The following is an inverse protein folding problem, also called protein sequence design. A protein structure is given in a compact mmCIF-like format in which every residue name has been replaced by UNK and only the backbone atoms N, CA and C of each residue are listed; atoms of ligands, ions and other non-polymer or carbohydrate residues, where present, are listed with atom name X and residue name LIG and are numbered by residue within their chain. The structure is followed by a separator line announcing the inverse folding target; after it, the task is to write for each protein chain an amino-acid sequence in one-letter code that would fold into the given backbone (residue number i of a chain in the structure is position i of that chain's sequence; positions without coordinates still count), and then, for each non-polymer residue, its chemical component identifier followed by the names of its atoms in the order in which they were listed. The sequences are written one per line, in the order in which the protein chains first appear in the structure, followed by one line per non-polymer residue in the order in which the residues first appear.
data_IF_504659208057
#
_entry.id   IF_504659208057
#
_cell.length_a   1.000
_cell.length_b   1.000
_cell.length_c   1.000
_cell.angle_alpha   90.00
_cell.angle_beta   90.00
_cell.angle_gamma   90.00
#
_symmetry.space_group_name_H-M   'P 1'
#
loop_
_entity.id
_entity.type
_entity.pdbx_description
1 polymer ?
2 non-polymer ?
3 non-polymer ?
4 non-polymer ?
5 water ?
#
# COMPACT_ATOMS: atom_id res chain seq x y z
N UNK A 2 -9.63 -18.80 17.20
CA UNK A 2 -10.20 -18.83 15.85
C UNK A 2 -10.10 -17.44 15.17
N UNK A 3 -8.85 -16.99 14.93
CA UNK A 3 -8.61 -15.87 14.02
C UNK A 3 -9.09 -14.55 14.59
N UNK A 4 -8.85 -14.36 15.87
CA UNK A 4 -9.18 -13.12 16.54
C UNK A 4 -8.00 -12.17 16.48
N UNK A 5 -8.16 -10.96 15.98
CA UNK A 5 -7.04 -10.01 15.98
C UNK A 5 -6.80 -9.43 17.37
N UNK A 6 -5.56 -9.02 17.58
CA UNK A 6 -5.12 -8.23 18.71
C UNK A 6 -4.27 -7.06 18.20
N UNK A 7 -4.15 -5.99 19.00
CA UNK A 7 -3.31 -4.86 18.57
C UNK A 7 -1.88 -5.24 18.20
N UNK A 8 -1.39 -6.39 18.71
CA UNK A 8 -0.07 -6.87 18.30
C UNK A 8 0.00 -7.25 16.81
N UNK A 9 -1.14 -7.53 16.16
CA UNK A 9 -1.11 -7.81 14.71
C UNK A 9 -0.92 -6.57 13.84
N UNK A 10 -0.94 -5.37 14.40
CA UNK A 10 -0.69 -4.10 13.72
C UNK A 10 -1.69 -3.82 12.58
N UNK A 11 -2.94 -4.20 12.76
CA UNK A 11 -3.97 -3.84 11.77
C UNK A 11 -4.42 -2.39 11.97
N UNK A 12 -4.42 -1.61 10.87
CA UNK A 12 -4.87 -0.24 10.94
C UNK A 12 -5.86 0.02 9.83
N UNK A 13 -6.63 1.09 10.02
CA UNK A 13 -7.70 1.49 9.12
C UNK A 13 -7.69 2.99 8.94
N UNK A 14 -7.98 3.46 7.71
CA UNK A 14 -8.18 4.87 7.53
C UNK A 14 -9.52 5.31 8.08
N UNK A 15 -9.57 6.53 8.63
CA UNK A 15 -10.88 7.07 9.04
C UNK A 15 -11.87 7.10 7.87
N UNK A 16 -11.37 7.32 6.66
CA UNK A 16 -12.21 7.42 5.47
C UNK A 16 -12.72 6.07 4.97
N UNK A 17 -12.28 4.94 5.56
CA UNK A 17 -12.70 3.63 5.05
C UNK A 17 -14.05 3.26 5.65
N UNK A 18 -14.06 2.95 6.95
CA UNK A 18 -15.33 2.74 7.64
C UNK A 18 -16.18 4.00 7.65
N UNK A 19 -15.58 5.17 7.48
CA UNK A 19 -16.40 6.36 7.40
C UNK A 19 -16.93 6.70 6.02
N UNK A 20 -16.70 5.86 5.00
CA UNK A 20 -17.19 6.18 3.65
C UNK A 20 -18.71 6.17 3.65
N UNK A 21 -19.33 7.27 3.24
CA UNK A 21 -20.78 7.38 3.28
C UNK A 21 -21.50 6.67 2.13
N UNK A 22 -20.77 6.18 1.13
CA UNK A 22 -21.43 5.49 0.04
C UNK A 22 -21.79 6.35 -1.16
N UNK A 23 -21.26 7.56 -1.27
CA UNK A 23 -21.47 8.38 -2.46
C UNK A 23 -20.57 7.88 -3.60
N UNK A 24 -21.17 7.50 -4.73
CA UNK A 24 -20.35 7.04 -5.84
C UNK A 24 -20.72 7.94 -7.03
N UNK A 25 -20.15 7.79 -8.21
CA UNK A 25 -20.42 8.80 -9.26
C UNK A 25 -21.85 8.79 -9.74
N UNK A 26 -22.65 7.79 -9.36
CA UNK A 26 -24.01 7.66 -9.83
C UNK A 26 -25.04 7.69 -8.72
N UNK A 27 -24.65 8.00 -7.48
CA UNK A 27 -25.60 7.85 -6.40
C UNK A 27 -25.24 8.65 -5.17
N UNK A 28 -26.27 8.99 -4.41
CA UNK A 28 -26.11 9.71 -3.15
C UNK A 28 -25.59 8.78 -2.05
N UNK A 29 -25.19 9.42 -0.95
CA UNK A 29 -24.74 8.68 0.23
C UNK A 29 -25.85 7.77 0.77
N UNK A 30 -25.50 6.56 1.23
CA UNK A 30 -26.48 5.66 1.85
C UNK A 30 -26.34 5.56 3.36
N UNK A 31 -25.30 6.16 3.92
CA UNK A 31 -25.00 6.10 5.35
C UNK A 31 -24.70 7.50 5.86
N UNK A 32 -25.07 7.78 7.11
CA UNK A 32 -24.69 9.06 7.69
C UNK A 32 -23.20 9.11 8.01
N UNK A 33 -22.69 10.32 8.21
CA UNK A 33 -21.28 10.50 8.55
C UNK A 33 -20.99 9.93 9.95
N UNK A 34 -19.81 9.35 10.10
CA UNK A 34 -19.35 8.88 11.40
C UNK A 34 -18.49 9.96 12.05
N UNK A 35 -18.70 10.17 13.34
CA UNK A 35 -17.76 10.96 14.13
C UNK A 35 -16.45 10.20 14.22
N UNK A 36 -15.30 10.84 13.90
CA UNK A 36 -14.00 10.16 14.05
C UNK A 36 -13.79 9.50 15.40
N UNK A 37 -14.30 10.13 16.46
CA UNK A 37 -14.20 9.56 17.81
C UNK A 37 -14.94 8.23 17.89
N UNK A 38 -16.13 8.14 17.28
CA UNK A 38 -16.80 6.85 17.39
C UNK A 38 -16.11 5.80 16.53
N UNK A 39 -15.52 6.18 15.40
CA UNK A 39 -14.78 5.20 14.60
C UNK A 39 -13.58 4.64 15.38
N UNK A 40 -12.85 5.51 16.09
CA UNK A 40 -11.71 5.04 16.86
C UNK A 40 -12.17 4.04 17.91
N UNK A 41 -13.26 4.35 18.62
CA UNK A 41 -13.73 3.45 19.66
C UNK A 41 -14.17 2.13 19.06
N UNK A 42 -14.94 2.17 17.97
CA UNK A 42 -15.44 0.91 17.39
C UNK A 42 -14.31 0.06 16.85
N UNK A 43 -13.31 0.67 16.22
CA UNK A 43 -12.18 -0.10 15.70
C UNK A 43 -11.35 -0.69 16.83
N UNK A 44 -11.17 0.04 17.94
CA UNK A 44 -10.47 -0.55 19.07
C UNK A 44 -11.20 -1.79 19.60
N UNK A 45 -12.53 -1.76 19.63
CA UNK A 45 -13.25 -2.94 20.11
C UNK A 45 -13.06 -4.14 19.20
N UNK A 46 -12.84 -3.89 17.90
CA UNK A 46 -12.68 -5.00 16.96
C UNK A 46 -11.27 -5.56 16.98
N UNK A 47 -10.34 -4.94 17.69
CA UNK A 47 -8.99 -5.46 17.72
C UNK A 47 -8.01 -4.71 16.85
N UNK A 48 -8.41 -3.60 16.27
CA UNK A 48 -7.45 -2.84 15.48
C UNK A 48 -6.34 -2.28 16.36
N UNK A 49 -5.19 -2.01 15.74
CA UNK A 49 -4.03 -1.39 16.35
C UNK A 49 -4.06 0.12 16.26
N UNK A 50 -4.65 0.69 15.20
CA UNK A 50 -4.51 2.12 15.02
C UNK A 50 -5.33 2.61 13.83
N UNK A 51 -5.31 3.91 13.65
CA UNK A 51 -6.07 4.53 12.56
C UNK A 51 -5.14 5.48 11.82
N UNK A 52 -5.57 5.87 10.62
CA UNK A 52 -4.87 6.84 9.80
C UNK A 52 -5.88 7.89 9.34
N UNK A 53 -5.38 9.03 8.87
CA UNK A 53 -6.31 10.09 8.48
C UNK A 53 -5.69 10.96 7.39
N UNK A 54 -6.56 11.54 6.54
CA UNK A 54 -6.25 12.80 5.84
C UNK A 54 -6.52 13.98 6.77
N UNK A 55 -5.78 15.07 6.55
CA UNK A 55 -6.11 16.31 7.27
C UNK A 55 -7.60 16.60 7.24
N UNK A 56 -8.22 16.53 6.05
CA UNK A 56 -9.63 16.90 5.93
C UNK A 56 -10.61 15.86 6.51
N UNK A 57 -10.16 14.66 6.87
CA UNK A 57 -11.06 13.72 7.57
C UNK A 57 -11.28 14.15 9.00
N UNK A 58 -10.24 14.76 9.58
CA UNK A 58 -10.18 15.08 10.99
C UNK A 58 -10.61 16.52 11.26
N UNK A 59 -10.18 17.44 10.41
CA UNK A 59 -10.43 18.87 10.57
C UNK A 59 -11.20 19.30 9.33
N UNK A 60 -12.48 19.59 9.44
CA UNK A 60 -13.26 19.96 8.26
C UNK A 60 -12.62 21.13 7.53
N UNK A 61 -12.55 21.03 6.21
CA UNK A 61 -11.96 22.08 5.39
C UNK A 61 -12.54 23.43 5.77
N UNK A 62 -11.65 24.43 5.91
CA UNK A 62 -12.04 25.78 6.25
C UNK A 62 -12.06 26.14 7.72
N UNK A 63 -11.79 25.19 8.62
CA UNK A 63 -11.88 25.42 10.05
C UNK A 63 -10.93 26.52 10.50
N UNK A 64 -11.42 27.36 11.41
CA UNK A 64 -10.56 28.30 12.13
C UNK A 64 -9.57 27.54 12.99
N UNK A 65 -8.44 28.18 13.29
CA UNK A 65 -7.42 27.57 14.14
C UNK A 65 -7.98 27.14 15.49
N UNK A 66 -9.05 27.78 15.96
CA UNK A 66 -9.58 27.38 17.25
C UNK A 66 -10.44 26.13 17.13
N UNK A 67 -11.20 26.01 16.04
CA UNK A 67 -11.93 24.76 15.83
C UNK A 67 -10.96 23.62 15.56
N UNK A 68 -9.87 23.91 14.84
CA UNK A 68 -8.82 22.94 14.62
C UNK A 68 -8.34 22.35 15.93
N UNK A 69 -8.02 23.20 16.90
CA UNK A 69 -7.53 22.70 18.18
C UNK A 69 -8.57 21.86 18.89
N UNK A 70 -9.85 22.23 18.75
CA UNK A 70 -10.88 21.44 19.40
C UNK A 70 -11.01 20.06 18.77
N UNK A 71 -10.92 19.99 17.44
CA UNK A 71 -10.99 18.69 16.76
C UNK A 71 -9.82 17.79 17.17
N UNK A 72 -8.61 18.33 17.22
CA UNK A 72 -7.45 17.52 17.57
C UNK A 72 -7.56 17.02 19.01
N UNK A 73 -7.99 17.89 19.93
CA UNK A 73 -8.09 17.50 21.34
C UNK A 73 -9.09 16.35 21.54
N UNK A 74 -10.30 16.46 20.97
CA UNK A 74 -11.26 15.35 21.04
C UNK A 74 -10.65 14.07 20.49
N UNK A 75 -9.98 14.17 19.34
CA UNK A 75 -9.35 12.99 18.72
C UNK A 75 -8.29 12.40 19.65
N UNK A 76 -7.40 13.25 20.18
CA UNK A 76 -6.34 12.76 21.06
C UNK A 76 -6.92 12.08 22.29
N UNK A 77 -8.02 12.59 22.82
CA UNK A 77 -8.65 11.98 23.99
C UNK A 77 -9.16 10.58 23.67
N UNK A 78 -9.71 10.37 22.46
CA UNK A 78 -10.16 9.03 22.10
C UNK A 78 -8.99 8.08 21.93
N UNK A 79 -7.87 8.56 21.38
CA UNK A 79 -6.68 7.73 21.30
C UNK A 79 -6.20 7.31 22.70
N UNK A 80 -6.12 8.26 23.62
CA UNK A 80 -5.72 7.96 25.00
C UNK A 80 -6.67 6.98 25.66
N UNK A 81 -7.97 7.16 25.44
CA UNK A 81 -8.97 6.31 26.08
C UNK A 81 -8.90 4.86 25.59
N UNK A 82 -8.46 4.66 24.35
CA UNK A 82 -8.49 3.34 23.72
C UNK A 82 -7.12 2.71 23.57
N UNK A 83 -6.04 3.48 23.64
CA UNK A 83 -4.75 2.89 23.33
C UNK A 83 -4.45 2.80 21.84
N UNK A 84 -5.29 3.38 20.99
CA UNK A 84 -5.07 3.33 19.54
C UNK A 84 -3.91 4.23 19.14
N UNK A 85 -3.14 3.79 18.15
CA UNK A 85 -2.01 4.56 17.61
C UNK A 85 -2.40 5.20 16.27
N UNK A 86 -1.61 6.19 15.84
CA UNK A 86 -1.75 6.82 14.53
C UNK A 86 -0.42 6.66 13.77
N UNK A 87 -0.19 5.56 13.04
CA UNK A 87 1.13 5.36 12.45
C UNK A 87 1.35 6.09 11.15
N UNK A 88 0.28 6.55 10.50
CA UNK A 88 0.42 7.13 9.17
C UNK A 88 -0.59 8.27 9.04
N UNK A 89 -0.19 9.33 8.37
CA UNK A 89 -1.16 10.36 8.02
C UNK A 89 -0.90 10.79 6.59
N UNK A 90 -1.86 11.53 6.03
CA UNK A 90 -1.73 11.93 4.62
C UNK A 90 -2.53 13.21 4.40
N UNK A 91 -2.40 13.80 3.22
CA UNK A 91 -3.03 15.07 2.90
C UNK A 91 -4.13 14.85 1.88
N UNK A 92 -5.26 15.52 2.01
CA UNK A 92 -6.26 15.46 0.95
C UNK A 92 -5.92 16.55 -0.04
N UNK A 93 -5.34 16.15 -1.19
CA UNK A 93 -5.09 17.05 -2.31
C UNK A 93 -5.92 16.67 -3.53
N UNK A 94 -7.17 16.24 -3.30
CA UNK A 94 -7.99 15.77 -4.42
C UNK A 94 -9.45 16.13 -4.33
N UNK A 95 -10.03 16.42 -3.15
CA UNK A 95 -11.47 16.58 -3.09
C UNK A 95 -11.90 17.99 -3.47
N UNK A 96 -11.21 18.98 -2.95
CA UNK A 96 -11.64 20.35 -3.19
C UNK A 96 -11.48 20.73 -4.66
N UNK A 97 -12.44 21.45 -5.24
CA UNK A 97 -12.32 21.87 -6.66
C UNK A 97 -11.03 22.55 -7.02
N UNK A 98 -10.36 23.23 -6.09
CA UNK A 98 -9.12 23.90 -6.48
C UNK A 98 -8.12 22.91 -7.02
N UNK A 99 -8.23 21.64 -6.61
CA UNK A 99 -7.27 20.61 -7.00
C UNK A 99 -7.69 19.87 -8.27
N UNK A 100 -8.60 20.45 -9.07
CA UNK A 100 -9.16 19.67 -10.18
C UNK A 100 -8.10 19.30 -11.24
N UNK A 101 -7.00 20.06 -11.37
CA UNK A 101 -5.92 19.73 -12.29
C UNK A 101 -4.69 19.26 -11.52
N UNK A 102 -4.84 18.94 -10.26
CA UNK A 102 -3.76 18.40 -9.45
C UNK A 102 -3.36 19.35 -8.33
N UNK A 103 -2.40 18.86 -7.54
CA UNK A 103 -1.89 19.62 -6.41
C UNK A 103 -0.45 19.97 -6.70
N UNK A 104 0.44 19.00 -6.61
CA UNK A 104 1.84 19.31 -6.88
C UNK A 104 2.13 19.59 -8.34
N UNK A 105 1.28 19.10 -9.27
CA UNK A 105 1.58 19.28 -10.68
C UNK A 105 0.47 20.03 -11.40
N UNK A 106 -0.39 20.74 -10.66
CA UNK A 106 -1.35 21.65 -11.28
C UNK A 106 -0.63 22.60 -12.23
N UNK A 107 -1.28 22.95 -13.34
CA UNK A 107 -0.65 23.90 -14.25
C UNK A 107 -0.51 25.28 -13.60
N UNK A 108 -1.42 25.66 -12.73
CA UNK A 108 -1.40 26.97 -12.08
C UNK A 108 -0.37 26.95 -10.97
N UNK A 109 0.63 27.84 -11.04
CA UNK A 109 1.67 27.86 -10.00
C UNK A 109 1.10 28.16 -8.62
N UNK A 110 0.09 29.04 -8.52
CA UNK A 110 -0.37 29.39 -7.18
C UNK A 110 -1.06 28.21 -6.50
N UNK A 111 -1.68 27.31 -7.27
CA UNK A 111 -2.28 26.10 -6.68
C UNK A 111 -1.19 25.19 -6.16
N UNK A 112 -0.09 25.06 -6.93
CA UNK A 112 1.01 24.20 -6.49
C UNK A 112 1.59 24.70 -5.19
N UNK A 113 1.72 26.03 -5.04
CA UNK A 113 2.25 26.55 -3.76
C UNK A 113 1.28 26.28 -2.62
N UNK A 114 -0.03 26.44 -2.88
CA UNK A 114 -1.04 26.17 -1.88
C UNK A 114 -1.04 24.72 -1.46
N UNK A 115 -0.94 23.80 -2.45
CA UNK A 115 -0.82 22.38 -2.15
C UNK A 115 0.35 22.10 -1.19
N UNK A 116 1.50 22.73 -1.44
CA UNK A 116 2.65 22.48 -0.57
C UNK A 116 2.41 23.00 0.84
N UNK A 117 1.79 24.18 0.97
CA UNK A 117 1.54 24.72 2.30
C UNK A 117 0.52 23.87 3.06
N UNK A 118 -0.52 23.36 2.37
CA UNK A 118 -1.51 22.50 3.01
C UNK A 118 -0.87 21.20 3.48
N UNK A 119 0.10 20.69 2.72
CA UNK A 119 0.77 19.46 3.12
C UNK A 119 1.63 19.69 4.36
N UNK A 120 2.45 20.75 4.33
CA UNK A 120 3.41 21.01 5.40
C UNK A 120 2.67 21.18 6.71
N UNK A 121 1.52 21.86 6.66
CA UNK A 121 0.71 22.06 7.85
C UNK A 121 0.33 20.74 8.47
N UNK A 122 0.02 19.74 7.65
CA UNK A 122 -0.41 18.46 8.18
C UNK A 122 0.76 17.57 8.61
N UNK A 123 1.91 17.73 7.97
CA UNK A 123 3.11 17.04 8.43
C UNK A 123 3.37 17.38 9.90
N UNK A 124 3.26 18.68 10.26
CA UNK A 124 3.44 19.04 11.67
C UNK A 124 2.47 18.31 12.56
N UNK A 125 1.21 18.22 12.13
CA UNK A 125 0.20 17.57 12.96
C UNK A 125 0.47 16.09 13.09
N UNK A 126 0.78 15.44 11.97
CA UNK A 126 1.13 14.03 11.96
C UNK A 126 2.24 13.71 12.97
N UNK A 127 3.30 14.53 12.96
CA UNK A 127 4.43 14.31 13.88
C UNK A 127 3.95 14.44 15.31
N UNK A 128 3.10 15.43 15.58
CA UNK A 128 2.55 15.62 16.91
C UNK A 128 1.77 14.39 17.38
N UNK A 129 1.00 13.77 16.49
CA UNK A 129 0.26 12.56 16.86
C UNK A 129 1.09 11.28 16.80
N UNK A 130 2.35 11.33 16.41
CA UNK A 130 3.21 10.16 16.45
C UNK A 130 3.29 9.35 15.16
N UNK A 131 2.78 9.88 14.04
CA UNK A 131 2.84 9.14 12.78
C UNK A 131 4.29 8.94 12.37
N UNK A 132 4.62 7.78 11.83
CA UNK A 132 5.97 7.49 11.37
C UNK A 132 6.10 7.59 9.87
N UNK A 133 4.99 7.51 9.16
CA UNK A 133 5.00 7.49 7.71
C UNK A 133 4.03 8.54 7.22
N UNK A 134 4.40 9.27 6.21
CA UNK A 134 3.49 10.25 5.66
C UNK A 134 3.27 9.85 4.21
N UNK A 135 2.00 9.55 3.86
CA UNK A 135 1.70 9.02 2.52
C UNK A 135 1.30 10.15 1.59
N UNK A 136 1.67 10.03 0.31
CA UNK A 136 1.21 10.97 -0.71
C UNK A 136 0.57 10.17 -1.82
N UNK A 137 -0.70 10.37 -2.05
CA UNK A 137 -1.37 9.75 -3.20
C UNK A 137 -1.73 10.91 -4.15
N UNK A 138 -1.01 11.03 -5.26
CA UNK A 138 -1.30 12.11 -6.19
C UNK A 138 -2.49 11.80 -7.10
N UNK A 139 -3.69 11.72 -6.53
CA UNK A 139 -4.84 11.24 -7.30
C UNK A 139 -5.26 12.19 -8.41
N UNK A 140 -4.98 13.51 -8.29
CA UNK A 140 -5.34 14.43 -9.36
C UNK A 140 -4.17 14.77 -10.25
N UNK A 141 -2.98 14.17 -10.06
CA UNK A 141 -1.82 14.52 -10.88
C UNK A 141 -1.90 13.66 -12.14
N UNK A 142 -2.24 14.28 -13.27
CA UNK A 142 -2.53 13.45 -14.45
C UNK A 142 -3.23 14.27 -15.52
N UNK A 143 -3.98 13.59 -16.38
CA UNK A 143 -4.56 14.30 -17.52
C UNK A 143 -5.61 13.40 -18.15
N UNK A 144 -6.57 14.01 -18.82
CA UNK A 144 -7.45 13.23 -19.69
C UNK A 144 -7.06 13.33 -21.14
N UNK A 145 -6.22 14.31 -21.50
CA UNK A 145 -5.87 14.51 -22.89
C UNK A 145 -4.37 14.79 -23.01
N UNK A 146 -3.83 14.56 -24.21
CA UNK A 146 -2.38 14.53 -24.37
C UNK A 146 -1.71 15.89 -24.23
N UNK A 147 -2.35 16.95 -24.70
CA UNK A 147 -1.72 18.26 -24.71
C UNK A 147 -1.85 19.06 -23.43
N UNK A 148 -2.65 18.58 -22.48
CA UNK A 148 -2.95 19.27 -21.24
C UNK A 148 -1.76 19.29 -20.29
N UNK A 149 -0.81 18.38 -20.46
CA UNK A 149 0.21 18.18 -19.45
C UNK A 149 1.47 17.78 -20.18
N UNK A 150 2.52 18.60 -20.08
CA UNK A 150 3.83 18.17 -20.52
C UNK A 150 4.39 17.33 -19.39
N UNK A 151 4.59 16.02 -19.62
CA UNK A 151 4.90 15.16 -18.46
C UNK A 151 6.31 15.39 -17.94
N UNK A 152 7.25 15.76 -18.81
CA UNK A 152 8.59 16.07 -18.27
C UNK A 152 8.55 17.26 -17.33
N UNK A 153 7.82 18.34 -17.70
CA UNK A 153 7.69 19.48 -16.78
C UNK A 153 6.94 19.06 -15.53
N UNK A 154 5.90 18.25 -15.69
CA UNK A 154 5.18 17.79 -14.51
C UNK A 154 6.11 17.01 -13.58
N UNK A 155 6.96 16.15 -14.14
CA UNK A 155 7.84 15.39 -13.25
C UNK A 155 8.86 16.32 -12.56
N UNK A 156 9.31 17.36 -13.28
CA UNK A 156 10.12 18.39 -12.62
C UNK A 156 9.37 18.99 -11.46
N UNK A 157 8.08 19.33 -11.65
CA UNK A 157 7.31 19.93 -10.56
C UNK A 157 7.09 18.95 -9.43
N UNK A 158 6.87 17.68 -9.78
CA UNK A 158 6.70 16.68 -8.74
C UNK A 158 8.00 16.48 -7.94
N UNK A 159 9.14 16.43 -8.63
CA UNK A 159 10.41 16.30 -7.92
C UNK A 159 10.64 17.53 -7.04
N UNK A 160 10.32 18.71 -7.57
CA UNK A 160 10.45 19.94 -6.80
C UNK A 160 9.67 19.88 -5.50
N UNK A 161 8.43 19.41 -5.56
CA UNK A 161 7.57 19.37 -4.37
C UNK A 161 8.11 18.39 -3.34
N UNK A 162 8.48 17.17 -3.78
CA UNK A 162 8.97 16.21 -2.79
C UNK A 162 10.31 16.62 -2.22
N UNK A 163 11.15 17.27 -3.04
CA UNK A 163 12.43 17.74 -2.48
C UNK A 163 12.21 18.79 -1.40
N UNK A 164 11.26 19.71 -1.61
CA UNK A 164 10.93 20.72 -0.61
C UNK A 164 10.38 20.08 0.65
N UNK A 165 9.54 19.05 0.52
CA UNK A 165 9.04 18.38 1.71
C UNK A 165 10.18 17.72 2.47
N UNK A 166 11.14 17.17 1.74
CA UNK A 166 12.27 16.53 2.40
C UNK A 166 13.16 17.57 3.06
N UNK A 167 13.37 18.71 2.39
CA UNK A 167 14.11 19.78 3.05
C UNK A 167 13.37 20.22 4.31
N UNK A 168 12.04 20.29 4.27
CA UNK A 168 11.29 20.72 5.46
C UNK A 168 11.46 19.75 6.62
N UNK A 169 11.31 18.44 6.39
CA UNK A 169 11.35 17.54 7.55
C UNK A 169 12.76 17.47 8.12
N UNK A 170 13.79 17.55 7.27
CA UNK A 170 15.15 17.47 7.79
C UNK A 170 15.53 18.74 8.55
N UNK A 171 15.06 19.91 8.08
CA UNK A 171 15.33 21.16 8.78
C UNK A 171 14.57 21.25 10.11
N UNK A 172 13.43 20.58 10.23
CA UNK A 172 12.72 20.55 11.51
C UNK A 172 13.21 19.45 12.42
N UNK A 173 14.01 18.53 11.92
CA UNK A 173 14.48 17.42 12.73
C UNK A 173 13.46 16.34 12.97
N UNK A 174 12.43 16.25 12.14
CA UNK A 174 11.37 15.26 12.28
C UNK A 174 11.81 13.87 11.86
N UNK A 175 11.40 12.86 12.63
CA UNK A 175 11.61 11.46 12.28
C UNK A 175 10.33 10.97 11.60
N UNK A 176 10.22 11.26 10.31
CA UNK A 176 9.08 10.81 9.54
C UNK A 176 9.61 10.51 8.17
N UNK A 177 9.07 9.49 7.52
CA UNK A 177 9.47 9.21 6.14
C UNK A 177 8.23 9.29 5.25
N UNK A 178 8.49 9.43 3.95
CA UNK A 178 7.42 9.62 2.98
C UNK A 178 7.20 8.32 2.21
N UNK A 179 5.94 8.04 1.85
CA UNK A 179 5.65 6.89 0.99
C UNK A 179 4.72 7.35 -0.12
N UNK A 180 5.11 7.11 -1.35
CA UNK A 180 4.32 7.52 -2.50
C UNK A 180 3.42 6.34 -2.85
N UNK A 181 2.13 6.61 -3.03
CA UNK A 181 1.14 5.57 -3.34
C UNK A 181 0.77 5.70 -4.81
N UNK A 182 1.14 4.76 -5.67
CA UNK A 182 0.83 4.86 -7.10
C UNK A 182 -0.60 4.39 -7.37
N UNK A 183 -1.14 4.84 -8.51
CA UNK A 183 -2.45 4.38 -8.99
C UNK A 183 -2.46 4.69 -10.48
N UNK A 184 -2.95 3.82 -11.35
CA UNK A 184 -2.71 4.05 -12.78
C UNK A 184 -3.72 5.03 -13.36
N UNK A 185 -4.93 5.04 -12.80
CA UNK A 185 -5.95 5.94 -13.34
C UNK A 185 -7.04 6.06 -12.27
N UNK A 186 -7.97 7.01 -12.49
CA UNK A 186 -9.18 7.24 -11.69
C UNK A 186 -8.81 7.95 -10.39
N UNK A 187 -9.14 9.23 -10.27
CA UNK A 187 -10.10 9.95 -11.09
C UNK A 187 -9.55 10.61 -12.34
N UNK A 188 -8.23 10.73 -12.53
CA UNK A 188 -7.78 11.25 -13.81
C UNK A 188 -7.71 10.13 -14.85
N UNK A 189 -7.76 10.52 -16.14
CA UNK A 189 -7.72 9.54 -17.20
C UNK A 189 -6.46 8.69 -17.16
N UNK A 190 -5.33 9.34 -16.88
CA UNK A 190 -4.09 8.65 -16.56
C UNK A 190 -3.44 9.42 -15.44
N UNK A 191 -2.91 8.72 -14.44
CA UNK A 191 -2.27 9.37 -13.29
C UNK A 191 -0.76 9.24 -13.41
N UNK A 192 -0.03 10.28 -13.03
CA UNK A 192 1.43 10.22 -13.08
C UNK A 192 1.94 9.24 -12.02
N UNK A 193 3.07 8.58 -12.31
CA UNK A 193 3.63 7.49 -11.49
C UNK A 193 2.57 6.40 -11.32
N UNK A 194 2.18 5.72 -12.40
CA UNK A 194 0.98 4.89 -12.35
C UNK A 194 1.17 3.55 -11.63
N UNK A 195 2.41 3.07 -11.46
CA UNK A 195 2.60 1.77 -10.83
C UNK A 195 3.73 1.88 -9.82
N UNK A 196 3.87 0.80 -9.02
CA UNK A 196 5.00 0.68 -8.07
C UNK A 196 6.32 0.98 -8.77
N UNK A 197 6.51 0.42 -9.96
CA UNK A 197 7.81 0.57 -10.60
C UNK A 197 8.10 2.03 -10.96
N UNK A 198 7.10 2.71 -11.53
CA UNK A 198 7.31 4.11 -11.88
C UNK A 198 7.62 4.95 -10.65
N UNK A 199 6.98 4.64 -9.53
CA UNK A 199 7.24 5.37 -8.28
C UNK A 199 8.64 5.07 -7.76
N UNK A 200 9.06 3.80 -7.81
CA UNK A 200 10.43 3.47 -7.36
C UNK A 200 11.47 4.18 -8.20
N UNK A 201 11.24 4.27 -9.51
CA UNK A 201 12.21 4.88 -10.40
C UNK A 201 12.31 6.37 -10.11
N UNK A 202 11.16 7.00 -9.87
CA UNK A 202 11.11 8.43 -9.60
C UNK A 202 11.87 8.79 -8.32
N UNK A 203 11.74 7.95 -7.29
CA UNK A 203 12.36 8.24 -5.99
C UNK A 203 13.86 8.33 -6.14
N UNK A 204 14.43 7.53 -7.04
CA UNK A 204 15.89 7.53 -7.22
C UNK A 204 16.41 8.85 -7.81
N UNK A 205 15.53 9.73 -8.27
CA UNK A 205 15.96 11.01 -8.79
C UNK A 205 15.73 12.13 -7.78
N UNK A 206 15.21 11.83 -6.60
CA UNK A 206 15.02 12.84 -5.58
C UNK A 206 16.37 13.19 -4.91
N UNK A 207 16.43 14.37 -4.29
CA UNK A 207 17.72 14.77 -3.72
C UNK A 207 18.12 13.88 -2.55
N UNK A 208 17.16 13.42 -1.77
CA UNK A 208 17.44 12.61 -0.58
C UNK A 208 16.63 11.33 -0.66
N UNK A 209 17.02 10.39 -1.53
CA UNK A 209 16.15 9.21 -1.79
C UNK A 209 15.89 8.36 -0.59
N UNK A 210 16.76 8.39 0.41
CA UNK A 210 16.53 7.52 1.56
C UNK A 210 15.29 7.93 2.37
N UNK A 211 14.74 9.14 2.16
CA UNK A 211 13.54 9.54 2.90
C UNK A 211 12.23 9.04 2.28
N UNK A 212 12.28 8.43 1.10
CA UNK A 212 11.07 8.15 0.34
C UNK A 212 10.98 6.67 0.02
N UNK A 213 9.77 6.12 0.15
CA UNK A 213 9.51 4.75 -0.25
C UNK A 213 8.16 4.70 -0.93
N UNK A 214 7.57 3.51 -1.05
CA UNK A 214 6.26 3.36 -1.70
C UNK A 214 5.24 2.84 -0.70
N UNK A 215 3.96 3.15 -0.99
CA UNK A 215 2.80 2.62 -0.28
C UNK A 215 1.92 2.00 -1.37
N UNK A 216 2.25 0.79 -1.81
CA UNK A 216 1.47 0.13 -2.85
C UNK A 216 0.12 -0.30 -2.31
N UNK A 217 -0.87 -0.37 -3.22
CA UNK A 217 -2.21 -0.82 -2.86
C UNK A 217 -2.58 -2.00 -3.74
N UNK A 218 -3.10 -3.08 -3.12
CA UNK A 218 -3.43 -4.29 -3.88
C UNK A 218 -4.22 -3.92 -5.14
N UNK A 219 -5.35 -3.24 -4.94
CA UNK A 219 -6.25 -3.01 -6.06
C UNK A 219 -5.65 -2.14 -7.15
N UNK A 220 -4.72 -1.22 -6.80
CA UNK A 220 -4.21 -0.29 -7.79
C UNK A 220 -3.31 -0.99 -8.79
N UNK A 221 -2.44 -1.88 -8.32
CA UNK A 221 -1.60 -2.58 -9.29
C UNK A 221 -2.44 -3.53 -10.12
N UNK A 222 -3.52 -4.07 -9.51
CA UNK A 222 -4.38 -4.97 -10.27
C UNK A 222 -5.23 -4.25 -11.31
N UNK A 223 -5.44 -2.94 -11.15
CA UNK A 223 -6.12 -2.15 -12.19
C UNK A 223 -5.27 -1.99 -13.43
N UNK A 224 -3.97 -2.29 -13.34
CA UNK A 224 -3.16 -2.42 -14.55
C UNK A 224 -2.91 -3.89 -14.91
N UNK A 225 -3.57 -4.82 -14.24
CA UNK A 225 -3.39 -6.22 -14.60
C UNK A 225 -2.03 -6.77 -14.17
N UNK A 226 -1.39 -6.10 -13.22
CA UNK A 226 -0.05 -6.55 -12.81
C UNK A 226 -0.13 -7.48 -11.61
N UNK A 227 0.96 -8.21 -11.37
CA UNK A 227 1.00 -9.21 -10.29
C UNK A 227 1.45 -8.45 -9.03
N UNK A 228 0.53 -8.33 -8.06
CA UNK A 228 0.83 -7.48 -6.90
C UNK A 228 1.95 -8.07 -6.05
N UNK A 229 1.93 -9.35 -5.68
CA UNK A 229 3.09 -9.90 -4.95
C UNK A 229 4.40 -9.73 -5.68
N UNK A 230 4.43 -9.77 -7.03
CA UNK A 230 5.71 -9.49 -7.70
C UNK A 230 6.17 -8.06 -7.46
N UNK A 231 5.23 -7.11 -7.54
CA UNK A 231 5.56 -5.72 -7.35
C UNK A 231 6.01 -5.44 -5.95
N UNK A 232 5.36 -6.04 -4.96
CA UNK A 232 5.84 -5.94 -3.57
C UNK A 232 7.25 -6.52 -3.43
N UNK A 233 7.52 -7.67 -4.08
CA UNK A 233 8.85 -8.25 -3.97
C UNK A 233 9.90 -7.27 -4.49
N UNK A 234 9.59 -6.58 -5.61
CA UNK A 234 10.55 -5.61 -6.13
C UNK A 234 10.74 -4.44 -5.18
N UNK A 235 9.67 -4.00 -4.53
CA UNK A 235 9.80 -2.93 -3.53
C UNK A 235 10.62 -3.36 -2.32
N UNK A 236 10.42 -4.60 -1.85
CA UNK A 236 11.24 -5.13 -0.74
C UNK A 236 12.69 -5.28 -1.15
N UNK A 237 12.90 -5.75 -2.37
CA UNK A 237 14.27 -5.92 -2.87
C UNK A 237 15.01 -4.61 -2.88
N UNK A 238 14.32 -3.51 -3.23
CA UNK A 238 14.89 -2.17 -3.24
C UNK A 238 14.98 -1.56 -1.84
N UNK A 239 14.37 -2.18 -0.85
CA UNK A 239 14.38 -1.63 0.49
C UNK A 239 13.40 -0.50 0.66
N UNK A 240 12.31 -0.48 -0.14
CA UNK A 240 11.46 0.68 -0.15
C UNK A 240 10.04 0.40 0.31
N UNK A 241 9.72 -0.76 0.87
CA UNK A 241 8.33 -0.97 1.25
C UNK A 241 8.10 -0.37 2.62
N UNK A 242 7.64 0.88 2.65
CA UNK A 242 7.45 1.57 3.92
C UNK A 242 6.09 1.36 4.54
N UNK A 243 5.11 0.96 3.76
CA UNK A 243 3.73 0.93 4.20
C UNK A 243 3.01 0.16 3.09
N UNK A 244 1.80 -0.32 3.36
CA UNK A 244 1.08 -1.06 2.34
C UNK A 244 -0.41 -0.86 2.61
N UNK A 245 -1.20 -0.76 1.51
CA UNK A 245 -2.65 -0.64 1.58
C UNK A 245 -3.26 -1.95 1.13
N UNK A 246 -4.01 -2.61 2.01
CA UNK A 246 -4.56 -3.91 1.69
C UNK A 246 -6.03 -3.81 1.37
N UNK A 247 -6.45 -4.46 0.29
CA UNK A 247 -7.87 -4.50 -0.03
C UNK A 247 -8.07 -5.53 -1.12
N UNK A 248 -9.19 -5.49 -1.81
CA UNK A 248 -9.47 -6.48 -2.84
C UNK A 248 -10.04 -5.81 -4.09
N UNK A 249 -9.85 -6.46 -5.22
CA UNK A 249 -10.18 -5.86 -6.52
C UNK A 249 -10.46 -6.98 -7.50
N UNK A 250 -11.57 -6.93 -8.26
CA UNK A 250 -11.82 -7.97 -9.25
C UNK A 250 -11.38 -7.46 -10.62
N UNK A 251 -10.08 -7.49 -10.87
CA UNK A 251 -9.60 -7.27 -12.24
C UNK A 251 -9.55 -5.81 -12.67
N UNK A 252 -9.51 -5.62 -13.99
CA UNK A 252 -9.24 -4.29 -14.57
C UNK A 252 -10.58 -3.59 -14.74
N UNK A 253 -10.87 -2.67 -13.83
CA UNK A 253 -12.09 -1.86 -13.85
C UNK A 253 -11.86 -0.73 -12.85
N UNK A 254 -12.93 -0.03 -12.49
CA UNK A 254 -12.82 1.03 -11.51
C UNK A 254 -12.26 0.46 -10.20
N UNK A 255 -11.72 1.34 -9.36
CA UNK A 255 -11.08 0.98 -8.07
C UNK A 255 -12.20 0.53 -7.13
N UNK A 256 -12.31 -0.77 -6.84
CA UNK A 256 -13.44 -1.23 -6.03
C UNK A 256 -13.20 -1.10 -4.54
N UNK A 257 -11.94 -1.24 -4.10
CA UNK A 257 -11.62 -1.17 -2.67
C UNK A 257 -12.45 -2.15 -1.85
N UNK A 258 -12.55 -3.41 -2.32
CA UNK A 258 -13.25 -4.43 -1.55
C UNK A 258 -12.47 -4.77 -0.29
N UNK A 259 -13.14 -5.43 0.66
CA UNK A 259 -12.39 -5.85 1.84
C UNK A 259 -11.30 -6.84 1.47
N UNK A 260 -10.21 -6.81 2.22
CA UNK A 260 -9.06 -7.65 1.94
C UNK A 260 -9.48 -9.12 2.01
N UNK A 261 -9.03 -9.87 1.01
CA UNK A 261 -9.36 -11.27 0.86
C UNK A 261 -10.37 -11.47 -0.23
N UNK A 262 -11.23 -10.49 -0.43
CA UNK A 262 -12.07 -10.50 -1.63
C UNK A 262 -11.23 -10.11 -2.85
N UNK A 263 -11.83 -10.24 -4.02
CA UNK A 263 -11.06 -10.08 -5.25
C UNK A 263 -10.27 -11.32 -5.54
N UNK A 264 -8.98 -11.13 -5.77
CA UNK A 264 -8.08 -12.22 -6.17
C UNK A 264 -7.55 -12.90 -4.90
N UNK A 265 -8.18 -14.03 -4.55
CA UNK A 265 -7.86 -14.71 -3.31
C UNK A 265 -6.47 -15.34 -3.37
N UNK A 266 -6.11 -15.97 -4.50
CA UNK A 266 -4.78 -16.57 -4.53
C UNK A 266 -3.68 -15.51 -4.46
N UNK A 267 -3.89 -14.32 -5.07
CA UNK A 267 -2.89 -13.26 -4.92
C UNK A 267 -2.78 -12.81 -3.47
N UNK A 268 -3.92 -12.81 -2.75
CA UNK A 268 -3.87 -12.45 -1.33
C UNK A 268 -3.02 -13.44 -0.55
N UNK A 269 -3.14 -14.73 -0.90
CA UNK A 269 -2.38 -15.77 -0.23
C UNK A 269 -0.89 -15.57 -0.48
N UNK A 270 -0.51 -15.33 -1.75
CA UNK A 270 0.91 -15.16 -2.01
C UNK A 270 1.42 -13.86 -1.42
N UNK A 271 0.56 -12.85 -1.28
CA UNK A 271 1.02 -11.60 -0.67
C UNK A 271 1.32 -11.81 0.81
N UNK A 272 0.42 -12.50 1.49
CA UNK A 272 0.65 -12.71 2.92
C UNK A 272 1.89 -13.57 3.13
N UNK A 273 2.04 -14.62 2.31
CA UNK A 273 3.23 -15.47 2.39
C UNK A 273 4.47 -14.63 2.28
N UNK A 274 4.49 -13.71 1.31
CA UNK A 274 5.67 -12.87 1.11
C UNK A 274 5.89 -11.90 2.27
N UNK A 275 4.84 -11.19 2.73
CA UNK A 275 5.06 -10.20 3.78
C UNK A 275 5.57 -10.87 5.03
N UNK A 276 4.99 -12.03 5.35
CA UNK A 276 5.36 -12.74 6.57
C UNK A 276 6.77 -13.33 6.46
N UNK A 277 7.12 -13.88 5.31
CA UNK A 277 8.43 -14.51 5.20
C UNK A 277 9.57 -13.51 5.03
N UNK A 278 9.29 -12.31 4.52
CA UNK A 278 10.28 -11.24 4.44
C UNK A 278 10.39 -10.44 5.73
N UNK A 279 9.55 -10.75 6.71
CA UNK A 279 9.55 -10.01 7.97
C UNK A 279 9.10 -8.58 7.86
N UNK A 280 8.15 -8.27 6.98
CA UNK A 280 7.62 -6.92 6.98
C UNK A 280 7.04 -6.60 8.36
N UNK A 281 7.43 -5.47 8.91
CA UNK A 281 7.01 -5.16 10.27
C UNK A 281 6.21 -3.86 10.36
N UNK A 282 5.87 -3.27 9.22
CA UNK A 282 5.05 -2.10 9.21
C UNK A 282 3.59 -2.44 9.47
N UNK A 283 2.75 -1.40 9.51
CA UNK A 283 1.32 -1.61 9.66
C UNK A 283 0.71 -2.43 8.51
N UNK A 284 -0.29 -3.23 8.86
CA UNK A 284 -1.16 -3.89 7.89
C UNK A 284 -2.39 -3.01 7.75
N UNK A 285 -2.34 -2.09 6.80
CA UNK A 285 -3.33 -1.04 6.67
C UNK A 285 -4.40 -1.43 5.65
N UNK A 286 -5.66 -1.24 5.99
CA UNK A 286 -6.75 -1.60 5.10
C UNK A 286 -7.29 -0.31 4.51
N UNK A 287 -7.15 -0.15 3.19
CA UNK A 287 -7.78 0.98 2.52
C UNK A 287 -8.95 0.40 1.71
N UNK A 288 -10.12 0.30 2.34
CA UNK A 288 -11.20 -0.45 1.71
C UNK A 288 -12.46 0.39 1.90
N UNK A 289 -13.53 0.05 1.19
CA UNK A 289 -14.81 0.75 1.35
C UNK A 289 -15.93 -0.26 1.54
N UNK A 290 -16.56 -0.33 2.71
CA UNK A 290 -17.72 -1.17 2.87
C UNK A 290 -18.73 -0.80 1.80
N UNK A 291 -19.22 -1.76 1.03
CA UNK A 291 -20.11 -1.45 -0.10
C UNK A 291 -21.35 -0.68 0.34
N UNK A 292 -21.86 0.15 -0.58
CA UNK A 292 -22.90 1.09 -0.15
C UNK A 292 -24.26 0.40 0.05
N UNK A 293 -24.37 -0.89 -0.26
CA UNK A 293 -25.51 -1.74 0.15
C UNK A 293 -25.62 -1.93 1.66
N UNK A 294 -24.56 -1.67 2.42
CA UNK A 294 -24.51 -2.07 3.82
C UNK A 294 -25.00 -0.96 4.74
N UNK A 295 -25.61 -1.36 5.86
CA UNK A 295 -25.83 -0.41 6.94
C UNK A 295 -24.62 -0.45 7.88
N UNK A 296 -24.72 0.23 9.04
CA UNK A 296 -23.57 0.29 9.93
C UNK A 296 -23.14 -1.06 10.48
N UNK A 297 -24.07 -1.99 10.69
CA UNK A 297 -23.61 -3.30 11.11
C UNK A 297 -22.78 -3.98 10.03
N UNK A 298 -23.13 -3.73 8.75
CA UNK A 298 -22.33 -4.30 7.68
C UNK A 298 -20.97 -3.66 7.56
N UNK A 299 -20.87 -2.37 7.91
CA UNK A 299 -19.58 -1.71 7.92
C UNK A 299 -18.64 -2.42 8.88
N UNK A 300 -19.09 -2.68 10.12
CA UNK A 300 -18.17 -3.31 11.07
C UNK A 300 -17.93 -4.78 10.75
N UNK A 301 -18.88 -5.48 10.14
CA UNK A 301 -18.62 -6.84 9.72
C UNK A 301 -17.56 -6.89 8.61
N UNK A 302 -17.67 -5.97 7.65
CA UNK A 302 -16.68 -5.84 6.58
C UNK A 302 -15.30 -5.54 7.13
N UNK A 303 -15.21 -4.60 8.09
CA UNK A 303 -13.91 -4.30 8.69
C UNK A 303 -13.35 -5.53 9.41
N UNK A 304 -14.20 -6.23 10.18
CA UNK A 304 -13.72 -7.42 10.87
C UNK A 304 -13.24 -8.47 9.87
N UNK A 305 -13.94 -8.59 8.73
CA UNK A 305 -13.56 -9.57 7.72
C UNK A 305 -12.17 -9.31 7.17
N UNK A 306 -11.79 -8.03 7.03
CA UNK A 306 -10.45 -7.69 6.55
C UNK A 306 -9.40 -8.37 7.41
N UNK A 307 -9.54 -8.21 8.72
CA UNK A 307 -8.55 -8.77 9.64
C UNK A 307 -8.64 -10.28 9.69
N UNK A 308 -9.86 -10.80 9.76
CA UNK A 308 -10.02 -12.25 9.79
C UNK A 308 -9.34 -12.89 8.59
N UNK A 309 -9.54 -12.33 7.39
CA UNK A 309 -8.98 -12.98 6.21
C UNK A 309 -7.46 -12.95 6.21
N UNK A 310 -6.86 -11.83 6.66
CA UNK A 310 -5.41 -11.80 6.80
C UNK A 310 -4.93 -12.92 7.73
N UNK A 311 -5.60 -13.09 8.86
CA UNK A 311 -5.11 -14.09 9.83
C UNK A 311 -5.30 -15.51 9.32
N UNK A 312 -6.40 -15.77 8.61
CA UNK A 312 -6.56 -17.12 8.04
C UNK A 312 -5.45 -17.37 7.03
N UNK A 313 -5.22 -16.39 6.13
CA UNK A 313 -4.21 -16.58 5.10
C UNK A 313 -2.82 -16.74 5.71
N UNK A 314 -2.55 -15.99 6.76
CA UNK A 314 -1.26 -16.14 7.47
C UNK A 314 -1.07 -17.55 8.00
N UNK A 315 -2.12 -18.12 8.57
CA UNK A 315 -2.03 -19.50 9.05
C UNK A 315 -1.79 -20.48 7.90
N UNK A 316 -2.50 -20.33 6.79
CA UNK A 316 -2.35 -21.28 5.68
C UNK A 316 -0.98 -21.13 5.01
N UNK A 317 -0.46 -19.90 4.91
CA UNK A 317 0.87 -19.73 4.32
C UNK A 317 1.94 -20.32 5.20
N UNK A 318 1.81 -20.16 6.53
CA UNK A 318 2.80 -20.72 7.44
C UNK A 318 2.79 -22.25 7.40
N UNK A 319 1.62 -22.84 7.29
CA UNK A 319 1.52 -24.29 7.19
C UNK A 319 2.16 -24.77 5.89
N UNK A 320 1.89 -24.07 4.79
CA UNK A 320 2.48 -24.40 3.50
C UNK A 320 4.00 -24.44 3.59
N UNK A 321 4.61 -23.41 4.19
CA UNK A 321 6.07 -23.32 4.18
C UNK A 321 6.71 -24.30 5.16
N UNK A 322 5.97 -24.73 6.18
CA UNK A 322 6.43 -25.68 7.17
C UNK A 322 6.23 -27.14 6.76
N UNK A 323 5.47 -27.41 5.73
CA UNK A 323 5.13 -28.79 5.34
C UNK A 323 6.35 -29.46 4.72
N UNK A 324 6.84 -30.58 5.27
CA UNK A 324 8.03 -31.21 4.66
C UNK A 324 7.84 -31.59 3.21
N UNK A 325 6.62 -31.98 2.82
CA UNK A 325 6.36 -32.30 1.42
C UNK A 325 6.53 -31.08 0.52
N UNK A 326 6.16 -29.91 1.03
CA UNK A 326 6.38 -28.66 0.25
C UNK A 326 7.85 -28.34 0.18
N UNK A 327 8.56 -28.49 1.30
CA UNK A 327 10.00 -28.26 1.29
C UNK A 327 10.68 -29.19 0.29
N UNK A 328 10.24 -30.45 0.21
CA UNK A 328 10.76 -31.36 -0.80
C UNK A 328 10.47 -30.85 -2.21
N UNK A 329 9.21 -30.46 -2.47
CA UNK A 329 8.81 -29.98 -3.79
C UNK A 329 9.57 -28.71 -4.18
N UNK A 330 9.87 -27.83 -3.21
CA UNK A 330 10.63 -26.62 -3.57
C UNK A 330 12.00 -27.01 -4.09
N UNK A 331 12.61 -28.04 -3.49
CA UNK A 331 13.90 -28.50 -3.99
C UNK A 331 13.74 -29.18 -5.34
N UNK A 332 12.64 -29.91 -5.53
CA UNK A 332 12.41 -30.57 -6.82
C UNK A 332 12.31 -29.55 -7.95
N UNK A 333 11.75 -28.38 -7.67
CA UNK A 333 11.61 -27.30 -8.66
C UNK A 333 12.81 -26.37 -8.70
N UNK A 334 13.87 -26.69 -7.92
CA UNK A 334 15.15 -25.97 -7.86
C UNK A 334 15.00 -24.54 -7.34
N UNK A 335 14.04 -24.27 -6.46
CA UNK A 335 14.06 -22.96 -5.81
C UNK A 335 15.36 -22.74 -5.05
N UNK A 336 15.97 -23.81 -4.51
CA UNK A 336 17.26 -23.63 -3.83
C UNK A 336 18.32 -23.14 -4.79
N UNK A 337 18.31 -23.64 -6.04
CA UNK A 337 19.33 -23.24 -6.99
C UNK A 337 19.13 -21.81 -7.46
N UNK A 338 17.88 -21.33 -7.49
CA UNK A 338 17.62 -19.93 -7.84
C UNK A 338 18.33 -18.99 -6.88
N UNK A 339 18.47 -19.40 -5.61
CA UNK A 339 19.05 -18.55 -4.57
C UNK A 339 20.58 -18.58 -4.56
N UNK A 340 21.19 -19.43 -5.38
CA UNK A 340 22.64 -19.51 -5.44
C UNK A 340 23.19 -18.67 -6.59
N UNK A 341 24.30 -17.98 -6.38
CA UNK A 341 24.83 -17.09 -7.44
C UNK A 341 25.07 -17.87 -8.72
N UNK A 342 24.81 -17.18 -9.84
CA UNK A 342 25.06 -17.77 -11.15
C UNK A 342 26.55 -17.95 -11.40
N UNK A 343 27.36 -17.02 -10.92
CA UNK A 343 28.76 -16.97 -11.35
C UNK A 343 29.60 -16.31 -10.26
N UNK A 344 29.55 -16.89 -9.06
CA UNK A 344 30.40 -16.40 -7.97
C UNK A 344 31.88 -16.59 -8.31
N UNK A 345 32.19 -17.53 -9.22
CA UNK A 345 33.54 -17.74 -9.73
C UNK A 345 34.02 -16.57 -10.61
N UNK A 346 33.14 -15.64 -10.99
CA UNK A 346 33.56 -14.47 -11.70
C UNK A 346 33.49 -14.61 -13.21
N UNK A 347 33.64 -13.47 -13.87
CA UNK A 347 33.50 -13.41 -15.33
C UNK A 347 34.53 -14.27 -16.05
N UNK A 348 35.81 -14.17 -15.65
CA UNK A 348 36.84 -14.91 -16.38
C UNK A 348 36.65 -16.41 -16.26
N UNK A 349 36.27 -16.89 -15.08
CA UNK A 349 36.03 -18.31 -14.92
C UNK A 349 34.85 -18.75 -15.76
N UNK A 350 33.81 -17.92 -15.82
CA UNK A 350 32.66 -18.25 -16.65
C UNK A 350 33.06 -18.39 -18.11
N UNK A 351 33.90 -17.48 -18.60
CA UNK A 351 34.31 -17.53 -20.01
C UNK A 351 35.16 -18.75 -20.33
N UNK A 352 35.94 -19.26 -19.38
CA UNK A 352 36.78 -20.43 -19.60
C UNK A 352 36.07 -21.75 -19.29
N UNK A 353 34.88 -21.68 -18.72
CA UNK A 353 34.16 -22.87 -18.29
C UNK A 353 33.49 -23.48 -19.51
N UNK A 354 34.06 -24.57 -20.03
CA UNK A 354 33.44 -25.17 -21.20
C UNK A 354 32.15 -25.93 -20.90
N UNK A 355 31.85 -26.22 -19.63
CA UNK A 355 30.57 -26.88 -19.35
C UNK A 355 29.42 -25.89 -19.41
N UNK A 356 29.72 -24.60 -19.45
CA UNK A 356 28.72 -23.55 -19.62
C UNK A 356 28.35 -23.30 -21.06
N UNK A 357 29.11 -23.82 -22.03
CA UNK A 357 28.70 -23.55 -23.40
C UNK A 357 29.14 -24.64 -24.38
N UNK A 358 30.44 -24.77 -24.60
CA UNK A 358 30.93 -25.70 -25.62
C UNK A 358 30.47 -27.12 -25.36
N UNK A 359 30.53 -27.57 -24.10
CA UNK A 359 30.15 -28.92 -23.73
C UNK A 359 28.82 -28.96 -22.98
N UNK A 360 28.06 -27.88 -23.00
CA UNK A 360 26.78 -27.90 -22.31
C UNK A 360 25.80 -28.75 -23.10
N UNK A 361 25.13 -29.67 -22.42
CA UNK A 361 24.17 -30.55 -23.07
C UNK A 361 22.81 -29.89 -23.03
N UNK A 362 22.51 -29.14 -24.08
CA UNK A 362 21.31 -28.30 -24.09
C UNK A 362 20.06 -29.18 -24.12
N UNK A 363 20.11 -30.34 -24.79
CA UNK A 363 18.93 -31.20 -24.90
C UNK A 363 18.62 -31.91 -23.57
N UNK A 364 19.65 -32.30 -22.83
CA UNK A 364 19.39 -32.88 -21.51
C UNK A 364 18.79 -31.85 -20.57
N UNK A 365 19.31 -30.63 -20.58
CA UNK A 365 18.79 -29.61 -19.67
C UNK A 365 17.36 -29.27 -20.03
N UNK A 366 17.06 -29.22 -21.34
CA UNK A 366 15.73 -28.90 -21.84
C UNK A 366 14.68 -29.92 -21.42
N UNK A 367 15.06 -31.18 -21.30
CA UNK A 367 14.11 -32.24 -21.00
C UNK A 367 13.67 -32.23 -19.54
N UNK A 368 14.43 -31.57 -18.66
CA UNK A 368 14.13 -31.62 -17.24
C UNK A 368 12.82 -30.91 -16.99
N UNK A 369 11.88 -31.54 -16.32
CA UNK A 369 10.68 -30.82 -15.96
C UNK A 369 10.88 -29.94 -14.75
N UNK A 370 10.12 -28.85 -14.66
CA UNK A 370 10.28 -27.95 -13.52
C UNK A 370 9.44 -28.37 -12.32
N UNK A 371 8.46 -29.24 -12.51
CA UNK A 371 7.58 -29.73 -11.45
C UNK A 371 6.79 -28.61 -10.77
N UNK A 372 6.45 -27.55 -11.52
CA UNK A 372 5.75 -26.42 -10.90
C UNK A 372 4.29 -26.71 -10.63
N UNK A 373 3.67 -27.56 -11.46
CA UNK A 373 2.24 -27.83 -11.26
C UNK A 373 2.00 -28.62 -9.97
N UNK A 374 2.89 -29.59 -9.66
CA UNK A 374 2.73 -30.28 -8.39
C UNK A 374 2.91 -29.31 -7.21
N UNK A 375 3.91 -28.44 -7.27
CA UNK A 375 4.09 -27.43 -6.24
C UNK A 375 2.86 -26.55 -6.09
N UNK A 376 2.29 -26.12 -7.22
CA UNK A 376 1.16 -25.19 -7.12
C UNK A 376 -0.09 -25.89 -6.60
N UNK A 377 -0.23 -27.21 -6.89
CA UNK A 377 -1.38 -27.90 -6.30
C UNK A 377 -1.16 -28.11 -4.81
N UNK A 378 0.09 -28.31 -4.34
CA UNK A 378 0.28 -28.33 -2.90
C UNK A 378 -0.10 -27.00 -2.27
N UNK A 379 0.21 -25.90 -2.95
CA UNK A 379 -0.18 -24.59 -2.42
C UNK A 379 -1.70 -24.43 -2.39
N UNK A 380 -2.38 -24.89 -3.46
CA UNK A 380 -3.84 -24.89 -3.47
C UNK A 380 -4.43 -25.71 -2.34
N UNK A 381 -3.92 -26.94 -2.15
CA UNK A 381 -4.39 -27.79 -1.05
C UNK A 381 -4.24 -27.09 0.29
N UNK A 382 -3.11 -26.41 0.51
CA UNK A 382 -2.96 -25.73 1.81
C UNK A 382 -3.94 -24.56 1.95
N UNK A 383 -4.09 -23.77 0.90
CA UNK A 383 -5.01 -22.63 0.98
C UNK A 383 -6.43 -23.09 1.33
N UNK A 384 -6.84 -24.21 0.74
CA UNK A 384 -8.21 -24.69 0.90
C UNK A 384 -8.38 -25.57 2.14
N UNK A 385 -7.31 -25.80 2.90
CA UNK A 385 -7.44 -26.66 4.08
C UNK A 385 -7.70 -28.10 3.71
N UNK A 386 -7.25 -28.52 2.53
CA UNK A 386 -7.33 -29.93 2.16
C UNK A 386 -6.05 -30.65 2.53
N UNK A 387 -5.19 -29.99 3.28
CA UNK A 387 -3.96 -30.40 3.95
C UNK A 387 -3.89 -29.55 5.20
X LIG B 1 -7.48 8.48 -0.93
X LIG B 1 -7.26 7.31 -1.98
X LIG B 1 -6.46 6.12 -1.37
X LIG B 1 -5.25 6.64 -0.66
X LIG B 1 -5.68 7.64 0.46
X LIG B 1 -4.42 8.06 1.19
X LIG B 1 -8.58 8.16 -0.15
X LIG B 1 -8.39 6.93 -2.60
X LIG B 1 -6.05 5.30 -2.36
X LIG B 1 -4.58 5.65 -0.06
X LIG B 1 -6.40 8.72 -0.07
X LIG B 1 -3.67 8.89 0.36
X LIG C 1 -7.24 6.30 -3.64
X LIG C 1 -6.03 5.98 -2.75
X LIG C 1 -6.18 6.84 -1.46
X LIG C 1 -4.88 6.79 -0.65
X LIG C 1 -4.97 7.71 0.59
X LIG C 1 -3.58 7.86 1.25
X LIG C 1 -7.41 5.29 -4.48
X LIG C 1 -6.01 4.65 -2.33
X LIG C 1 -7.14 6.31 -0.61
X LIG C 1 -4.77 5.46 -0.18
X LIG C 1 -5.37 8.95 0.05
X LIG C 1 -3.61 7.02 2.37
X LIG D 1 -4.83 3.56 -0.87
X LIG E 1 -7.18 3.30 -3.39
X LIG F 1 -8.16 2.02 -4.29
#
# INVERSE_FOLDING_TARGET
MNYQPTPEDRFTFGLWTVGWQGRDPFGDATRRALDPVESVRRLAELGAHGVTFHDDDLIPFGSSDSEREEHVKRFRQALDDTGMKVPMATTNLFTHPVFKDGGFTANDRDVRRYALRKTIRNIDLAVELGAETYVAWGGREGAESGGAKDVRDALDRMKEAFDLLGEYVTSQGYDIRFAIEPKPNEPRGDILLPTVGHALAFIERLERPELYGVNPEVGHEQMAGLNFPHGIAQALWAGKLFHIDLNGQNGIKYDQDLRFGAGDLRAAFWLVDLLESAGYSGPRHFDFKPPRTEDFDGVWASAAGCMRNYLILKERAAAFRADPEVQEALRASRLDELARPTAADGLQALLDDRSAFEEFDVDAAAARGMAFERLDQLAMDHLLGARG
GLC C1 C2 C3 C4 C5 C6 O1 O2 O3 O4 O5 O6
GLO C1 C2 C3 C4 C5 C6 O1 O2 O3 O4 O5 O6
MG MG
MG MG
MG MG
#
